data_IF_344953081298
#
_entry.id   IF_344953081298
#
_cell.length_a   1.000
_cell.length_b   1.000
_cell.length_c   1.000
_cell.angle_alpha   90.00
_cell.angle_beta   90.00
_cell.angle_gamma   90.00
#
_symmetry.space_group_name_H-M   'P 1'
#
loop_
_entity.id
_entity.type
_entity.pdbx_description
1 polymer ?
#
# COMPACT_ATOMS: atom_id res chain seq x y z
N UNK A 1 6.66 -1.61 -23.50
CA UNK A 1 4.96 -1.23 -23.35
C UNK A 1 4.94 -2.96 -23.22
N UNK A 2 3.90 -3.39 -22.11
CA UNK A 2 3.79 -5.04 -22.23
C UNK A 2 2.73 -5.20 -23.81
N UNK A 3 2.22 -4.88 -24.24
CA UNK A 3 1.70 -5.18 -25.37
C UNK A 3 1.79 -4.26 -26.55
N UNK A 4 3.39 -4.44 -27.13
CA UNK A 4 4.06 -4.19 -28.76
C UNK A 4 2.46 -3.35 -29.81
N UNK A 5 1.69 -4.56 -30.12
CA UNK A 5 1.05 -4.11 -30.96
C UNK A 5 0.06 -2.71 -30.60
N UNK A 6 0.01 -2.20 -29.42
CA UNK A 6 -1.02 -1.15 -28.73
C UNK A 6 -1.06 -0.56 -27.81
N UNK A 7 0.33 0.15 -28.13
CA UNK A 7 0.81 1.24 -26.88
C UNK A 7 -0.34 2.10 -26.66
N UNK A 8 -0.49 2.20 -25.01
CA UNK A 8 -1.31 2.96 -24.34
C UNK A 8 -0.65 4.00 -23.61
N UNK A 9 -0.31 5.60 -24.25
CA UNK A 9 -0.20 6.86 -23.12
C UNK A 9 -1.02 6.82 -22.40
N UNK A 10 0.01 6.84 -20.55
CA UNK A 10 -1.10 7.67 -19.87
C UNK A 10 -0.14 8.38 -18.85
N UNK A 11 -1.25 9.06 -18.01
CA UNK A 11 -0.42 10.18 -17.29
C UNK A 11 0.20 9.26 -15.79
N UNK A 12 0.88 9.71 -15.43
CA UNK A 12 1.47 8.98 -14.11
C UNK A 12 0.30 9.24 -13.03
N UNK A 13 -0.39 9.45 -13.00
CA UNK A 13 -1.78 9.56 -11.59
C UNK A 13 -2.37 8.26 -12.53
N UNK A 14 -2.73 8.21 -13.76
CA UNK A 14 -3.83 7.04 -14.02
C UNK A 14 -2.66 5.96 -14.07
N UNK A 15 -1.85 5.54 -13.84
CA UNK A 15 -0.99 4.14 -13.59
C UNK A 15 -0.65 4.47 -12.35
N UNK A 16 -0.44 5.14 -11.61
CA UNK A 16 -0.78 4.69 -9.88
C UNK A 16 -2.09 4.24 -9.79
N UNK A 17 -3.28 5.19 -10.18
CA UNK A 17 -4.30 4.50 -9.69
C UNK A 17 -4.94 2.97 -10.33
N UNK A 18 -4.30 2.68 -11.40
CA UNK A 18 -4.32 1.61 -12.13
C UNK A 18 -3.41 0.02 -11.51
N UNK A 19 -2.48 0.72 -11.16
CA UNK A 19 -1.62 -0.49 -10.06
C UNK A 19 -2.14 -0.20 -8.84
N UNK A 20 -2.50 0.70 -8.09
CA UNK A 20 -3.37 0.59 -6.47
C UNK A 20 -4.00 -0.43 -6.94
N UNK A 21 -5.40 -0.23 -7.75
CA UNK A 21 -6.22 -0.90 -7.84
C UNK A 21 -6.43 -2.76 -8.18
N UNK A 22 -5.82 -2.96 -9.66
CA UNK A 22 -5.50 -3.94 -10.18
C UNK A 22 -4.09 -4.69 -9.81
N UNK A 23 -3.26 -4.27 -8.84
CA UNK A 23 -2.42 -5.23 -7.84
C UNK A 23 -2.45 -5.10 -6.49
N UNK A 24 -1.95 -3.96 -6.35
CA UNK A 24 -1.95 -3.75 -4.76
C UNK A 24 -2.79 -4.07 -4.27
N UNK A 25 -3.97 -3.61 -3.89
CA UNK A 25 -5.48 -4.04 -3.18
C UNK A 25 -6.55 -5.08 -3.88
N UNK A 26 -6.17 -5.50 -5.10
CA UNK A 26 -6.74 -6.77 -5.28
C UNK A 26 -6.55 -7.76 -4.94
N UNK A 27 -7.73 -8.49 -4.01
CA UNK A 27 -7.94 -9.66 -3.56
C UNK A 27 -6.87 -10.60 -4.13
N UNK A 28 -7.03 -11.15 -4.95
CA UNK A 28 -6.56 -12.10 -6.15
C UNK A 28 -5.02 -12.23 -5.88
N UNK A 29 -4.60 -10.93 -5.98
CA UNK A 29 -3.00 -10.76 -5.91
C UNK A 29 -3.44 -10.77 -4.16
N UNK A 30 -3.65 -10.03 -3.46
CA UNK A 30 -3.04 -10.47 -1.83
C UNK A 30 -2.99 -11.93 -1.56
N UNK A 31 -4.34 -12.66 -1.96
CA UNK A 31 -4.42 -13.98 -1.43
C UNK A 31 -2.90 -14.38 -2.47
N UNK A 32 -2.89 -14.21 -3.19
CA UNK A 32 -1.49 -14.45 -4.10
C UNK A 32 -0.62 -14.65 -3.60
N UNK A 33 -0.33 -13.54 -3.00
CA UNK A 33 1.06 -13.30 -1.97
C UNK A 33 1.03 -13.61 -0.28
N UNK A 34 -0.10 -13.88 0.25
CA UNK A 34 -0.10 -14.56 1.06
C UNK A 34 0.42 -16.21 0.96
N UNK A 35 0.38 -16.80 0.22
CA UNK A 35 1.03 -17.90 -0.18
C UNK A 35 2.44 -17.97 0.27
N UNK A 36 2.93 -17.12 0.06
CA UNK A 36 4.48 -16.95 0.08
C UNK A 36 5.15 -16.49 1.63
N UNK A 37 3.83 -16.64 2.41
CA UNK A 37 4.68 -16.10 3.71
C UNK A 37 5.22 -15.18 4.04
N UNK A 38 6.82 -15.43 5.31
CA UNK A 38 7.21 -14.08 5.07
C UNK A 38 7.58 -13.08 3.93
N UNK A 39 8.27 -13.91 2.75
CA UNK A 39 8.38 -13.20 1.49
C UNK A 39 6.96 -12.16 0.78
N UNK A 40 5.66 -13.07 1.23
CA UNK A 40 4.17 -12.01 0.84
C UNK A 40 4.52 -10.88 1.48
N UNK A 41 4.26 -10.76 2.46
CA UNK A 41 4.36 -9.72 3.63
C UNK A 41 5.14 -9.24 3.35
N UNK A 42 6.77 -9.28 3.20
CA UNK A 42 7.44 -8.30 2.52
C UNK A 42 7.27 -7.38 1.43
N UNK A 43 6.74 -8.30 0.52
CA UNK A 43 6.18 -8.08 -1.14
C UNK A 43 5.28 -6.40 -0.86
N UNK A 44 4.06 -7.78 0.23
CA UNK A 44 3.09 -6.01 1.03
C UNK A 44 4.14 -4.63 1.57
N UNK A 45 4.64 -4.88 2.11
CA UNK A 45 5.64 -3.83 2.58
C UNK A 45 6.38 -3.35 1.64
N UNK A 46 7.17 -3.60 0.93
CA UNK A 46 8.02 -2.71 -0.17
C UNK A 46 7.15 -2.03 -1.11
N UNK A 47 5.74 -2.71 -1.41
CA UNK A 47 4.77 -1.81 -1.91
C UNK A 47 4.29 -0.56 -1.67
N UNK A 48 3.80 -0.92 -0.31
CA UNK A 48 3.94 0.71 0.29
C UNK A 48 4.65 1.89 0.55
N UNK A 49 6.06 1.35 0.71
CA UNK A 49 7.27 1.90 0.57
C UNK A 49 7.32 2.51 -1.03
N UNK A 50 7.31 1.79 -1.92
CA UNK A 50 7.12 2.46 -3.87
C UNK A 50 6.16 3.41 -3.83
N UNK A 51 5.36 3.00 -3.07
CA UNK A 51 3.53 4.07 -3.19
C UNK A 51 4.31 5.57 -2.46
N UNK A 52 4.95 5.68 -1.61
CA UNK A 52 5.49 6.60 -0.69
C UNK A 52 6.47 7.23 -1.32
N UNK A 53 7.63 6.64 -2.24
CA UNK A 53 8.36 6.97 -2.39
C UNK A 53 8.16 7.95 -4.26
N UNK A 54 6.72 7.59 -4.66
CA UNK A 54 6.07 8.13 -5.55
C UNK A 54 5.60 9.18 -5.12
N UNK A 55 4.92 9.63 -3.80
CA UNK A 55 4.39 10.27 -3.93
C UNK A 55 5.12 11.70 -3.13
N UNK A 56 5.92 11.29 -2.49
CA UNK A 56 7.37 12.69 -2.22
C UNK A 56 7.90 12.62 -3.16
N UNK A 57 7.92 12.20 -4.18
CA UNK A 57 8.99 12.76 -5.69
C UNK A 57 7.86 13.48 -6.72
N UNK A 58 6.67 12.94 -6.49
CA UNK A 58 5.73 13.26 -8.08
C UNK A 58 4.53 14.18 -7.80
N UNK A 59 4.06 14.00 -6.75
CA UNK A 59 2.92 14.29 -5.85
C UNK A 59 1.68 13.96 -6.78
N UNK A 60 1.81 12.76 -7.76
CA UNK A 60 0.75 12.06 -8.18
C UNK A 60 -0.05 10.93 -7.50
N UNK A 61 0.15 10.62 -6.39
CA UNK A 61 -0.20 9.48 -5.39
C UNK A 61 -1.02 10.91 -4.94
N UNK A 62 -2.39 10.31 -4.88
CA UNK A 62 -3.79 11.47 -3.99
C UNK A 62 -4.06 10.14 -2.48
N UNK A 63 -4.89 10.93 -1.83
CA UNK A 63 -4.93 10.55 -1.02
C UNK A 63 -5.80 8.80 -0.80
N UNK A 64 -6.48 8.91 -1.60
CA UNK A 64 -7.65 7.78 -2.01
C UNK A 64 -6.73 6.28 -1.93
N UNK A 65 -5.82 6.95 -2.81
CA UNK A 65 -4.38 5.47 -3.06
C UNK A 65 -3.54 4.71 -1.97
N UNK A 66 -3.54 5.98 -1.04
CA UNK A 66 -3.24 5.50 0.74
C UNK A 66 -4.48 5.27 1.24
N UNK A 67 -5.47 5.62 1.26
CA UNK A 67 -6.86 5.21 1.75
C UNK A 67 -6.97 3.54 1.40
N UNK A 68 -6.71 3.27 0.37
CA UNK A 68 -7.05 1.80 -0.42
C UNK A 68 -5.87 0.83 0.49
N UNK A 69 -4.71 0.96 0.52
CA UNK A 69 -3.63 0.49 1.18
C UNK A 69 -3.80 -0.03 2.52
N UNK A 70 -4.21 1.38 3.17
CA UNK A 70 -4.52 1.31 4.55
C UNK A 70 -5.91 0.26 4.97
N UNK A 71 -6.82 0.29 4.35
CA UNK A 71 -7.64 -0.40 4.21
C UNK A 71 -8.00 -1.91 4.05
N UNK A 72 -6.73 -2.18 2.83
CA UNK A 72 -6.69 -3.06 2.65
C UNK A 72 -5.38 -4.21 3.24
N UNK A 73 -4.60 -2.98 4.13
CA UNK A 73 -3.24 -4.16 4.40
C UNK A 73 -3.26 -3.71 5.84
N UNK A 74 -4.07 -2.86 6.56
CA UNK A 74 -4.40 -2.64 7.97
C UNK A 74 -5.36 -2.75 8.73
N UNK A 75 -6.61 -1.88 7.88
CA UNK A 75 -8.03 -2.35 8.51
C UNK A 75 -8.57 -3.36 8.48
N UNK A 76 -8.05 -4.08 7.40
CA UNK A 76 -8.57 -5.96 7.24
C UNK A 76 -7.80 -6.59 8.39
N UNK A 77 -8.36 -7.09 9.23
CA UNK A 77 -7.76 -7.68 10.38
C UNK A 77 -7.20 -9.31 9.77
N UNK A 78 -7.97 -9.69 8.82
CA UNK A 78 -7.04 -11.17 8.66
C UNK A 78 -5.76 -10.73 7.40
N UNK A 79 -5.57 -10.09 6.54
CA UNK A 79 -4.49 -9.02 6.35
C UNK A 79 -3.44 -8.67 7.15
N UNK A 80 -3.58 -7.87 8.18
CA UNK A 80 -3.05 -7.28 9.08
C UNK A 80 -2.54 -8.57 9.78
N UNK A 81 -3.08 -9.74 10.20
CA UNK A 81 -2.33 -10.37 11.04
C UNK A 81 -1.93 -11.75 10.41
N UNK A 82 -2.27 -11.80 9.10
CA UNK A 82 -1.22 -12.46 8.15
C UNK A 82 0.26 -11.95 8.31
N UNK A 83 0.52 -10.97 7.84
CA UNK A 83 1.53 -9.77 8.22
C UNK A 83 2.32 -9.77 9.35
N UNK A 84 1.73 -9.54 10.56
CA UNK A 84 1.78 -10.24 12.05
C UNK A 84 2.96 -11.42 11.99
N UNK A 85 2.16 -12.31 11.31
CA UNK A 85 2.62 -13.55 12.01
C UNK A 85 3.74 -14.04 10.86
N UNK A 86 3.46 -13.48 9.94
CA UNK A 86 4.91 -13.91 9.10
C UNK A 86 5.85 -13.11 8.64
N UNK A 87 5.81 -11.55 8.93
CA UNK A 87 6.94 -11.16 9.33
C UNK A 87 6.45 -9.57 10.26
N UNK A 88 6.21 -10.12 11.83
CA UNK A 88 6.09 -8.48 12.13
C UNK A 88 6.75 -7.39 12.06
N UNK A 89 8.31 -7.53 11.34
CA UNK A 89 9.08 -6.13 10.91
C UNK A 89 8.34 -5.84 9.74
N UNK A 90 7.55 -5.95 8.86
CA UNK A 90 6.83 -5.73 7.83
C UNK A 90 5.82 -4.98 8.10
N UNK A 91 5.01 -5.51 9.05
CA UNK A 91 4.18 -4.74 9.83
C UNK A 91 4.52 -3.48 10.12
N UNK A 92 5.20 -3.46 11.07
CA UNK A 92 5.69 -1.98 11.36
C UNK A 92 6.29 -1.59 10.53
N UNK A 93 6.72 -1.63 9.40
CA UNK A 93 7.57 -1.02 8.28
C UNK A 93 6.09 -0.11 7.41
N UNK A 94 5.16 -1.03 7.75
CA UNK A 94 3.87 -0.39 6.85
C UNK A 94 3.42 0.95 7.82
N UNK A 95 3.22 0.84 9.22
CA UNK A 95 2.91 1.27 9.49
C UNK A 95 3.59 2.45 9.65
N UNK A 96 4.70 2.64 9.95
CA UNK A 96 5.72 3.62 10.08
C UNK A 96 5.55 4.22 8.49
N UNK A 97 5.72 3.90 7.54
CA UNK A 97 6.02 4.54 6.34
C UNK A 97 4.45 5.29 6.04
N UNK A 98 3.32 4.53 6.67
CA UNK A 98 2.23 5.31 6.52
C UNK A 98 1.72 6.58 7.57
N UNK A 99 2.28 6.25 8.50
CA UNK A 99 2.73 7.18 10.09
C UNK A 99 3.74 8.37 8.95
N UNK A 100 4.67 8.34 8.79
CA UNK A 100 5.62 9.47 8.04
C UNK A 100 4.81 10.34 6.75
N UNK A 101 4.05 9.36 5.77
CA UNK A 101 3.11 9.59 4.80
C UNK A 101 1.92 11.16 5.40
N UNK A 102 1.63 10.68 6.57
CA UNK A 102 0.58 11.52 7.22
C UNK A 102 1.58 12.85 7.88
N UNK A 103 2.48 12.37 8.72
CA UNK A 103 3.24 13.90 9.19
C UNK A 103 4.37 14.41 8.24
N UNK A 104 4.22 14.15 6.61
CA UNK A 104 4.62 15.10 5.86
C UNK A 104 3.74 15.25 4.41
N UNK A 105 2.24 15.13 5.42
CA UNK A 105 1.61 15.70 4.67
C UNK A 105 0.96 15.09 3.38
N UNK A 106 1.84 14.02 3.12
CA UNK A 106 1.68 13.26 1.37
C UNK A 106 0.19 12.49 1.55
N UNK A 107 -0.07 12.24 2.80
CA UNK A 107 -1.66 11.29 3.09
C UNK A 107 -2.02 12.24 4.26
N UNK A 108 -3.46 12.31 4.01
CA UNK A 108 -4.85 12.96 4.41
C UNK A 108 -5.67 11.83 5.03
N UNK A 109 -5.70 10.64 5.78
CA UNK A 109 -6.79 9.82 5.83
C UNK A 109 -8.23 10.34 6.13
N UNK A 110 -8.71 9.56 5.23
CA UNK A 110 -10.75 9.79 5.76
C UNK A 110 -10.92 9.36 7.00
N UNK A 111 -10.51 8.46 7.40
CA UNK A 111 -10.85 7.63 8.02
C UNK A 111 -10.42 8.69 9.86
N UNK A 112 -11.46 8.37 10.58
CA UNK A 112 -10.54 8.99 11.90
C UNK A 112 -9.74 7.99 13.23
N UNK A 113 -10.48 6.68 12.57
CA UNK A 113 -9.47 5.51 13.46
C UNK A 113 -8.08 5.52 12.55
N UNK A 114 -7.54 5.83 11.45
CA UNK A 114 -6.37 5.14 10.83
C UNK A 114 -5.03 6.08 11.50
N UNK A 115 -5.15 6.89 12.15
CA UNK A 115 -4.44 7.85 12.77
C UNK A 115 -3.64 6.38 14.53
N UNK A 116 -4.71 6.05 14.65
CA UNK A 116 -4.66 5.53 16.27
C UNK A 116 -4.28 3.92 15.94
N UNK A 117 -5.06 3.56 15.13
CA UNK A 117 -4.91 2.06 14.76
C UNK A 117 -3.06 2.27 14.31
N UNK A 118 -2.27 3.16 13.17
CA UNK A 118 -1.55 3.28 12.88
C UNK A 118 -0.20 3.17 13.99
N UNK A 119 -0.87 4.16 15.10
CA UNK A 119 0.29 4.15 15.72
C UNK A 119 0.31 3.27 16.42
N UNK A 120 -1.16 2.18 17.09
CA UNK A 120 -0.92 1.05 18.15
C UNK A 120 0.13 -0.20 17.04
N UNK A 121 0.41 -0.01 15.43
CA UNK A 121 0.91 -1.18 14.99
C UNK A 121 2.47 -0.65 15.26
N UNK A 122 3.39 0.50 15.55
CA UNK A 122 4.18 1.01 15.55
C UNK A 122 5.46 0.31 17.24
#
# INVERSE_FOLDING_TARGET
HSRPERPLIRTLDDEIGRVVRSRVVNPKWIDGVKRHGYKGAFEMAATVDYLFAFAATTGAVRNHHFDLVHAAFLEDDENRQFIADHNAPALREIAERLAEAIGRGLWQPKSNSARALIETLR
#
